data_IF_391789218313
#
_entry.id   IF_391789218313
#
_cell.length_a   1.000
_cell.length_b   1.000
_cell.length_c   1.000
_cell.angle_alpha   90.00
_cell.angle_beta   90.00
_cell.angle_gamma   90.00
#
_symmetry.space_group_name_H-M   'P 1'
#
loop_
_entity.id
_entity.type
_entity.pdbx_description
1 polymer ?
#
# COMPACT_ATOMS: atom_id res chain seq x y z
N UNK A 1 -19.39 13.05 -4.61
CA UNK A 1 -17.76 13.18 -4.21
C UNK A 1 -17.02 12.11 -3.69
N UNK A 2 -15.86 11.60 -4.47
CA UNK A 2 -15.01 10.63 -4.04
C UNK A 2 -13.91 10.76 -2.40
N UNK A 3 -14.37 10.02 -1.61
CA UNK A 3 -13.39 10.37 -0.44
C UNK A 3 -11.95 9.81 -1.23
N UNK A 4 -10.98 10.39 -0.67
CA UNK A 4 -9.38 9.68 -1.02
C UNK A 4 -9.06 9.63 0.66
N UNK A 5 -7.95 8.67 0.62
CA UNK A 5 -7.26 8.09 2.11
C UNK A 5 -5.98 8.99 1.09
N UNK A 6 -5.81 9.76 2.46
CA UNK A 6 -4.42 10.62 2.33
C UNK A 6 -3.20 10.03 3.28
N UNK A 7 -2.34 9.88 2.34
CA UNK A 7 -1.35 8.65 3.64
C UNK A 7 -0.15 9.80 3.95
N UNK A 8 0.33 9.37 5.05
CA UNK A 8 1.33 10.52 5.69
C UNK A 8 2.48 10.25 4.83
N UNK A 9 3.51 11.21 4.77
CA UNK A 9 5.15 10.89 3.76
C UNK A 9 5.40 9.37 4.94
N UNK A 10 5.68 9.43 5.85
CA UNK A 10 6.06 7.80 6.62
C UNK A 10 5.18 6.77 5.74
N UNK A 11 3.90 6.39 5.74
CA UNK A 11 3.36 5.62 5.58
C UNK A 11 3.71 5.53 3.87
N UNK A 12 3.89 6.14 3.37
CA UNK A 12 4.12 6.47 1.85
C UNK A 12 5.25 5.81 1.53
N UNK A 13 6.56 6.13 2.54
CA UNK A 13 7.97 5.35 2.36
C UNK A 13 7.71 3.82 2.93
N UNK A 14 7.38 3.77 3.92
CA UNK A 14 6.67 2.27 4.43
C UNK A 14 6.46 1.44 3.05
N UNK A 15 5.76 2.07 2.67
CA UNK A 15 5.02 1.30 1.71
C UNK A 15 5.48 1.13 0.74
N UNK A 16 6.30 2.20 -0.29
CA UNK A 16 7.46 2.09 -1.31
C UNK A 16 8.08 1.23 -1.08
N UNK A 17 9.03 1.45 0.36
CA UNK A 17 9.99 0.06 0.87
C UNK A 17 9.30 -0.67 0.12
N UNK A 18 8.15 -1.61 1.04
CA UNK A 18 7.52 -2.97 0.54
C UNK A 18 7.26 -3.23 -0.64
N UNK A 19 6.90 -2.47 -1.54
CA UNK A 19 6.72 -2.74 -2.57
C UNK A 19 7.50 -2.66 -3.46
N UNK A 20 8.71 -2.48 -3.57
CA UNK A 20 9.61 -2.42 -3.93
C UNK A 20 10.65 -4.21 -3.83
N UNK A 21 10.12 -4.39 -2.51
CA UNK A 21 10.83 -5.61 -2.37
C UNK A 21 9.86 -6.74 -2.88
N UNK A 22 8.90 -6.73 -2.86
CA UNK A 22 7.43 -7.34 -3.09
C UNK A 22 6.21 -6.44 -4.19
N UNK A 23 6.01 -6.78 -5.28
CA UNK A 23 4.79 -5.72 -5.58
C UNK A 23 3.25 -6.91 -5.57
N UNK A 24 3.61 -8.45 -5.31
CA UNK A 24 2.07 -9.04 -4.81
C UNK A 24 2.19 -9.11 -3.17
N UNK A 25 1.67 -8.89 -2.46
CA UNK A 25 1.70 -9.07 -1.33
C UNK A 25 0.74 -10.17 -0.41
N UNK A 26 1.17 -11.03 0.33
CA UNK A 26 0.02 -11.89 0.60
C UNK A 26 -0.69 -11.68 1.71
N UNK A 27 -1.99 -11.68 2.32
CA UNK A 27 -3.15 -11.79 3.12
C UNK A 27 -2.22 -11.21 4.03
N UNK A 28 -1.50 -12.26 5.01
CA UNK A 28 -0.66 -12.37 6.45
C UNK A 28 -0.12 -10.47 6.62
N UNK A 29 0.66 -10.67 5.51
CA UNK A 29 1.70 -9.51 5.04
C UNK A 29 1.23 -7.90 5.10
N UNK A 30 0.10 -8.41 4.73
CA UNK A 30 -0.97 -7.03 4.71
C UNK A 30 -1.42 -6.90 5.14
N UNK A 31 -1.82 -7.49 6.30
CA UNK A 31 -2.23 -7.29 7.42
C UNK A 31 -1.30 -6.36 8.82
N UNK A 32 -0.28 -7.17 9.04
CA UNK A 32 0.83 -6.97 9.62
C UNK A 32 1.36 -5.07 9.14
N UNK A 33 1.84 -4.89 7.90
CA UNK A 33 2.10 -3.95 7.47
C UNK A 33 0.92 -2.92 7.79
N UNK A 34 -0.25 -3.26 7.58
CA UNK A 34 -1.61 -2.27 7.78
C UNK A 34 -1.42 -1.63 9.35
N UNK A 35 -1.11 -2.86 10.02
CA UNK A 35 -1.45 -2.41 11.74
C UNK A 35 -0.06 -1.84 11.37
N UNK A 36 1.10 -1.42 11.30
CA UNK A 36 2.75 -0.91 11.42
C UNK A 36 2.14 0.54 11.53
N UNK A 37 1.40 0.55 9.67
CA UNK A 37 0.75 1.82 9.51
C UNK A 37 0.01 2.03 10.15
N UNK A 38 -0.86 2.11 10.51
CA UNK A 38 -2.29 2.02 11.58
C UNK A 38 -3.08 2.73 10.57
N UNK A 39 -3.44 1.72 9.26
CA UNK A 39 -4.09 1.61 8.32
C UNK A 39 -5.23 0.15 8.36
N UNK A 40 -5.98 0.18 7.11
CA UNK A 40 -6.54 -0.67 7.18
C UNK A 40 -6.17 -2.03 6.02
N UNK A 41 -7.02 -2.98 6.40
CA UNK A 41 -5.53 -3.91 4.90
C UNK A 41 -6.50 -3.20 3.73
N UNK A 42 -7.70 -3.05 3.58
CA UNK A 42 -8.41 -2.31 2.56
C UNK A 42 -7.61 -1.43 1.93
N UNK A 43 -7.19 -0.37 2.99
CA UNK A 43 -6.41 0.49 2.28
C UNK A 43 -5.14 0.24 1.49
N UNK A 44 -4.15 -0.61 2.17
CA UNK A 44 -2.86 -1.25 1.72
C UNK A 44 -3.25 -2.10 0.62
N UNK A 45 -3.97 -2.84 0.64
CA UNK A 45 -4.69 -3.81 -1.13
C UNK A 45 -4.83 -2.29 -1.93
N UNK A 46 -5.55 -1.62 -1.81
CA UNK A 46 -5.97 -0.89 -2.58
C UNK A 46 -4.82 0.13 -2.90
N UNK A 47 -4.20 0.68 -2.32
CA UNK A 47 -2.82 1.27 -2.54
C UNK A 47 -1.72 -0.12 -3.44
N UNK A 48 -1.18 -0.81 -2.75
CA UNK A 48 -0.71 -1.63 -4.04
C UNK A 48 -1.49 -1.83 -4.98
N UNK A 49 -2.97 -2.01 -5.62
CA UNK A 49 -3.40 -2.22 -6.83
C UNK A 49 -2.73 -0.69 -7.60
N UNK A 50 -3.41 0.52 -6.79
CA UNK A 50 -2.59 1.15 -7.69
C UNK A 50 -1.07 1.37 -7.98
N UNK A 51 -1.20 1.20 -7.18
CA UNK A 51 0.91 1.52 -7.18
C UNK A 51 1.00 0.16 -8.61
N UNK A 52 0.70 -0.67 -8.73
CA UNK A 52 1.15 -2.00 -9.92
C UNK A 52 0.69 -1.33 -11.13
N UNK A 53 -0.94 -0.69 -10.81
CA UNK A 53 -0.97 -0.59 -12.45
C UNK A 53 0.02 0.90 -13.13
N UNK A 54 0.38 1.87 -11.80
CA UNK A 54 1.53 2.76 -12.50
C UNK A 54 3.13 1.87 -12.92
N UNK A 55 3.21 0.82 -11.94
CA UNK A 55 4.44 0.16 -12.25
C UNK A 55 4.44 -0.54 -13.45
N UNK A 56 3.11 -1.06 -13.96
CA UNK A 56 2.94 -1.97 -15.18
C UNK A 56 3.14 -0.62 -16.95
N UNK A 57 2.54 0.36 -16.75
CA UNK A 57 2.42 1.26 -17.47
C UNK A 57 3.63 1.83 -17.98
N UNK A 58 4.76 1.59 -17.22
CA UNK A 58 6.49 2.36 -17.52
C UNK A 58 7.22 1.63 -18.14
#
# INVERSE_FOLDING_TARGET
>A
KRVRTIFTPEQLERLEAEFERQQYMVGTERYYLAAALNLTEAQVKVWFQNRRIKWRKQ
#
